data_IF_320035358536
#
_entry.id   IF_320035358536
#
_cell.length_a   1.000
_cell.length_b   1.000
_cell.length_c   1.000
_cell.angle_alpha   90.00
_cell.angle_beta   90.00
_cell.angle_gamma   90.00
#
_symmetry.space_group_name_H-M   'P 1'
#
loop_
_entity.id
_entity.type
_entity.pdbx_description
1 polymer ?
#
# COMPACT_ATOMS: atom_id res chain seq x y z
N UNK A 1 13.70 5.63 24.44
CA UNK A 1 12.42 4.20 24.28
C UNK A 1 11.37 4.84 24.11
N UNK A 2 10.45 5.01 23.30
CA UNK A 2 8.98 6.01 22.98
C UNK A 2 8.10 4.72 23.54
N UNK A 3 7.32 5.10 25.04
CA UNK A 3 6.41 4.04 25.69
C UNK A 3 5.56 4.14 24.99
N UNK A 4 5.13 2.84 24.34
CA UNK A 4 4.19 3.07 23.06
C UNK A 4 2.39 3.09 24.39
N UNK A 5 2.45 2.26 25.54
CA UNK A 5 1.49 2.10 26.27
C UNK A 5 0.59 2.86 26.07
N UNK A 6 1.40 4.16 27.00
CA UNK A 6 0.47 5.36 26.73
C UNK A 6 -0.68 6.27 25.97
N UNK A 7 -0.27 5.85 25.05
CA UNK A 7 -1.11 6.44 23.55
C UNK A 7 -2.37 5.92 23.08
N UNK A 8 -2.57 4.45 23.98
CA UNK A 8 -3.36 4.27 23.65
C UNK A 8 -4.54 3.98 24.75
N UNK A 9 -4.10 4.51 26.34
CA UNK A 9 -4.98 4.52 27.27
C UNK A 9 -6.12 5.49 26.93
N UNK A 10 -6.24 6.15 26.06
CA UNK A 10 -6.87 7.25 26.68
C UNK A 10 -8.09 6.98 25.25
N UNK A 11 -8.19 5.86 24.28
CA UNK A 11 -8.99 5.91 23.11
C UNK A 11 -10.19 5.21 23.54
N UNK A 12 -11.20 6.67 23.65
CA UNK A 12 -12.49 6.31 23.39
C UNK A 12 -13.22 4.94 22.43
N UNK A 13 -13.09 4.10 22.99
CA UNK A 13 -13.56 2.30 22.30
C UNK A 13 -14.45 3.00 21.76
N UNK A 14 -14.86 2.61 20.75
CA UNK A 14 -16.32 3.21 20.20
C UNK A 14 -18.01 2.25 21.25
N UNK A 15 -18.57 2.60 20.62
CA UNK A 15 -19.94 1.61 21.53
C UNK A 15 -19.49 0.14 21.08
N UNK A 16 -19.63 -0.32 22.32
CA UNK A 16 -19.79 -1.92 21.90
C UNK A 16 -20.90 -2.20 20.81
N UNK A 17 -20.16 -3.77 19.81
CA UNK A 17 -21.53 -3.99 18.97
C UNK A 17 -22.82 -4.36 19.46
N UNK A 18 -23.08 -5.02 20.46
CA UNK A 18 -24.33 -5.13 21.32
C UNK A 18 -24.86 -4.07 21.70
N UNK A 19 -24.28 -2.82 21.77
CA UNK A 19 -25.04 -1.66 22.66
C UNK A 19 -26.00 -0.45 20.90
N UNK A 20 -25.04 -0.97 19.52
CA UNK A 20 -24.96 -0.34 19.02
C UNK A 20 -26.67 -1.62 17.82
N UNK A 21 -26.74 -2.42 17.82
CA UNK A 21 -27.60 -3.64 17.47
C UNK A 21 -28.74 -3.33 18.19
N UNK A 22 -29.05 -2.55 19.50
CA UNK A 22 -29.74 -3.23 20.56
C UNK A 22 -30.55 -1.08 20.48
N UNK A 23 -29.68 -0.06 19.64
CA UNK A 23 -30.30 0.62 19.62
C UNK A 23 -31.65 1.22 18.37
N UNK A 24 -32.23 0.50 17.77
CA UNK A 24 -32.88 0.47 16.27
C UNK A 24 -32.88 1.68 15.82
N UNK A 25 -31.08 1.71 15.22
CA UNK A 25 -30.48 3.03 14.77
C UNK A 25 -30.73 2.40 13.06
N UNK A 26 -31.72 2.90 12.43
CA UNK A 26 -31.59 3.06 10.80
C UNK A 26 -30.40 2.99 10.23
N UNK A 27 -30.24 2.16 9.52
CA UNK A 27 -29.21 2.19 8.74
C UNK A 27 -28.34 3.26 8.01
N UNK A 28 -29.35 4.60 8.50
CA UNK A 28 -28.33 5.86 7.69
C UNK A 28 -27.97 6.59 9.14
N UNK A 29 -27.89 6.36 9.96
CA UNK A 29 -27.10 6.67 10.91
C UNK A 29 -25.93 5.74 11.56
N UNK A 30 -25.54 4.98 11.40
CA UNK A 30 -24.36 4.36 11.21
C UNK A 30 -23.12 5.03 10.77
N UNK A 31 -22.77 5.91 11.17
CA UNK A 31 -21.23 6.15 10.67
C UNK A 31 -20.80 5.63 11.42
N UNK A 32 -19.61 4.69 10.50
CA UNK A 32 -18.61 3.71 11.34
C UNK A 32 -17.42 4.69 11.73
N UNK A 33 -17.13 4.27 12.88
CA UNK A 33 -16.20 5.34 13.26
C UNK A 33 -14.67 5.40 12.24
N UNK A 34 -14.74 6.07 11.02
CA UNK A 34 -13.63 5.72 9.79
C UNK A 34 -12.38 6.75 10.99
N UNK A 35 -11.57 5.81 11.64
CA UNK A 35 -10.54 6.64 11.61
C UNK A 35 -8.86 6.94 10.95
N UNK A 36 -10.13 6.37 9.58
CA UNK A 36 -9.24 6.47 8.05
C UNK A 36 -9.21 8.28 8.09
N UNK A 37 -10.22 8.75 8.27
CA UNK A 37 -9.95 10.05 7.96
C UNK A 37 -9.76 11.19 8.44
N UNK A 38 -8.82 10.28 9.98
CA UNK A 38 -7.93 11.00 9.78
C UNK A 38 -6.36 10.85 10.13
N UNK A 39 -6.25 10.01 8.84
CA UNK A 39 -4.95 10.07 8.03
C UNK A 39 -4.85 10.29 7.48
N UNK A 40 -3.86 10.91 7.20
CA UNK A 40 -3.18 11.70 6.16
C UNK A 40 -2.28 10.42 5.12
N UNK A 41 -3.14 9.97 4.11
CA UNK A 41 -2.57 8.67 3.91
C UNK A 41 -1.45 9.01 2.48
N UNK A 42 -1.60 10.58 1.80
CA UNK A 42 -0.28 10.72 1.12
C UNK A 42 0.95 11.00 2.09
N UNK A 43 0.70 11.23 3.05
CA UNK A 43 2.10 11.69 3.46
C UNK A 43 2.52 10.03 4.13
N UNK A 44 1.97 9.26 4.62
CA UNK A 44 2.10 8.02 5.06
C UNK A 44 2.92 7.43 3.78
N UNK A 45 2.59 7.29 2.41
CA UNK A 45 2.90 6.77 1.53
C UNK A 45 4.53 7.39 1.50
N UNK A 46 4.31 8.83 1.05
CA UNK A 46 5.53 9.70 0.61
C UNK A 46 6.64 9.12 2.10
N UNK A 47 6.16 9.22 3.30
CA UNK A 47 6.98 8.83 4.24
C UNK A 47 8.17 7.34 3.84
N UNK A 48 7.04 6.36 3.74
CA UNK A 48 7.25 5.21 3.52
C UNK A 48 8.19 4.99 2.34
N UNK A 49 7.66 5.69 1.24
CA UNK A 49 9.40 5.65 -0.32
C UNK A 49 10.17 6.51 0.04
N UNK A 50 10.37 7.42 0.83
CA UNK A 50 11.27 8.19 0.81
C UNK A 50 12.20 7.36 1.96
N UNK A 51 11.92 6.47 2.81
CA UNK A 51 12.48 5.68 3.49
C UNK A 51 13.28 5.04 2.72
N UNK A 52 12.37 4.34 1.70
CA UNK A 52 13.16 2.90 0.79
C UNK A 52 14.44 4.10 0.42
N UNK A 53 14.28 4.85 -0.86
CA UNK A 53 15.04 5.47 -1.29
C UNK A 53 16.19 6.41 -0.33
N UNK A 54 15.87 6.44 0.94
CA UNK A 54 16.94 6.70 1.85
C UNK A 54 17.79 5.43 1.99
N UNK A 55 17.81 4.45 2.02
CA UNK A 55 18.55 3.33 2.47
C UNK A 55 19.09 3.09 1.14
N UNK A 56 18.47 3.06 0.17
CA UNK A 56 19.53 2.95 -1.40
C UNK A 56 20.57 3.97 -1.35
N UNK A 57 20.43 5.17 -0.86
CA UNK A 57 21.24 6.19 -0.86
C UNK A 57 22.29 6.17 -0.10
N UNK A 58 21.96 5.47 1.01
CA UNK A 58 22.48 5.35 2.40
C UNK A 58 23.86 3.93 2.59
N UNK A 59 23.28 3.00 1.48
CA UNK A 59 24.21 1.48 1.02
C UNK A 59 24.78 1.83 -0.15
N UNK A 60 24.62 3.41 -1.08
CA UNK A 60 25.48 3.48 -2.22
C UNK A 60 24.58 2.69 -3.28
N UNK A 61 23.85 1.84 -3.76
CA UNK A 61 22.80 1.23 -4.13
C UNK A 61 22.57 1.86 -5.29
N UNK A 62 22.14 2.02 -6.21
CA UNK A 62 21.30 2.99 -7.57
C UNK A 62 19.77 2.71 -7.47
N UNK A 63 19.49 1.31 -7.60
CA UNK A 63 17.91 1.12 -7.67
C UNK A 63 17.96 -0.50 -7.14
N UNK A 64 16.35 -0.39 -6.65
CA UNK A 64 16.56 -1.86 -6.54
C UNK A 64 14.92 -2.00 -7.28
N UNK A 65 14.73 -3.48 -7.75
CA UNK A 65 13.34 -3.97 -7.77
C UNK A 65 12.54 -5.27 -6.86
N UNK A 66 11.14 -4.56 -6.15
CA UNK A 66 10.62 -5.44 -5.53
C UNK A 66 9.87 -6.07 -6.23
N UNK A 67 9.74 -7.62 -5.95
CA UNK A 67 8.63 -8.80 -6.17
C UNK A 67 7.29 -8.89 -5.22
N UNK A 68 8.07 -9.15 -3.70
CA UNK A 68 7.09 -9.45 -3.15
C UNK A 68 6.47 -8.24 -2.96
N UNK A 69 4.33 -8.52 -2.69
CA UNK A 69 3.29 -7.70 -2.95
C UNK A 69 3.53 -7.00 -1.35
N UNK A 70 3.97 -7.28 -0.59
CA UNK A 70 4.20 -6.80 1.14
C UNK A 70 5.07 -5.38 0.73
N UNK A 71 6.31 -5.94 0.10
CA UNK A 71 7.11 -4.96 0.16
C UNK A 71 6.70 -3.72 -0.83
N UNK A 72 6.12 -4.30 -1.99
CA UNK A 72 5.64 -3.38 -3.14
C UNK A 72 4.63 -2.32 -2.03
N UNK A 73 3.68 -2.91 -1.90
CA UNK A 73 2.76 -1.89 -0.89
C UNK A 73 3.22 -1.29 0.36
N UNK A 74 4.43 -1.59 0.79
CA UNK A 74 4.92 -0.79 1.70
C UNK A 74 5.50 0.27 1.20
N UNK A 75 6.26 -0.22 -0.21
CA UNK A 75 6.91 1.55 -0.71
C UNK A 75 5.93 2.18 -1.70
N UNK A 76 4.83 1.92 -2.55
CA UNK A 76 4.01 2.16 -3.25
C UNK A 76 2.19 2.62 -2.74
N UNK A 77 2.00 1.49 -1.69
CA UNK A 77 0.70 1.39 -1.58
C UNK A 77 -0.06 0.79 -2.36
N UNK A 78 0.46 0.24 -3.64
CA UNK A 78 -0.12 -0.31 -4.37
C UNK A 78 -0.44 -1.80 -4.08
N UNK A 79 -1.58 -1.86 -4.94
CA UNK A 79 -2.78 -3.75 -4.03
C UNK A 79 -2.64 -3.84 -5.63
N UNK A 80 -2.39 -5.53 -5.85
CA UNK A 80 -3.46 -6.30 -7.32
C UNK A 80 -3.24 -7.63 -6.79
N UNK A 81 -4.30 -8.37 -6.23
CA UNK A 81 -4.31 -10.03 -6.50
C UNK A 81 -3.36 -10.35 -5.82
N UNK A 82 -3.12 -10.39 -4.58
CA UNK A 82 -1.96 -10.89 -3.30
C UNK A 82 -1.64 -11.95 -2.90
N UNK A 83 -2.90 -13.08 -3.31
CA UNK A 83 -2.54 -14.37 -3.16
C UNK A 83 -1.89 -15.05 -4.27
N UNK A 84 -2.15 -14.27 -5.31
CA UNK A 84 -1.89 -14.83 -6.61
C UNK A 84 0.02 -14.38 -6.89
N UNK A 85 0.05 -12.76 -6.81
CA UNK A 85 1.50 -12.68 -7.26
C UNK A 85 2.24 -12.94 -6.11
N UNK A 86 2.13 -13.74 -4.87
CA UNK A 86 2.77 -14.09 -3.69
C UNK A 86 3.35 -15.77 -4.49
N UNK A 87 2.71 -16.01 -5.33
CA UNK A 87 3.39 -17.43 -5.68
C UNK A 87 3.78 -17.39 -7.21
N UNK A 88 2.83 -16.19 -8.03
CA UNK A 88 3.99 -15.84 -9.39
C UNK A 88 4.70 -14.44 -9.40
N UNK A 89 6.23 -14.67 -9.62
CA UNK A 89 7.06 -12.73 -9.57
C UNK A 89 6.39 -12.40 -11.08
N UNK A 90 5.14 -11.76 -11.41
CA UNK A 90 4.94 -11.21 -12.83
C UNK A 90 5.00 -9.91 -12.91
N UNK A 91 4.44 -9.56 -11.55
CA UNK A 91 4.56 -8.46 -10.90
C UNK A 91 5.40 -7.42 -9.91
N UNK A 92 6.27 -6.16 -10.33
CA UNK A 92 7.42 -5.80 -9.87
C UNK A 92 7.25 -4.47 -9.77
N UNK A 93 7.88 -3.90 -8.72
CA UNK A 93 8.23 -2.00 -8.64
C UNK A 93 9.74 -1.79 -9.01
N UNK A 94 9.85 -1.22 -9.71
CA UNK A 94 11.88 -0.33 -10.09
C UNK A 94 11.52 0.93 -9.21
N UNK A 95 12.34 0.74 -8.23
CA UNK A 95 13.09 1.98 -7.03
C UNK A 95 14.43 2.80 -7.70
N UNK A 96 14.55 4.00 -8.02
CA UNK A 96 15.63 4.03 -8.06
C UNK A 96 16.05 5.37 -6.85
N UNK A 97 17.27 5.21 -6.79
CA UNK A 97 17.99 5.92 -5.65
C UNK A 97 17.82 7.97 -5.79
N UNK A 98 17.03 8.10 -7.60
CA UNK A 98 17.27 9.29 -7.43
C UNK A 98 15.48 9.46 -6.97
N UNK A 99 14.67 8.48 -7.06
CA UNK A 99 13.50 8.97 -6.47
C UNK A 99 12.74 8.81 -7.89
N UNK A 100 12.91 7.88 -8.64
CA UNK A 100 12.03 7.49 -9.89
C UNK A 100 11.65 6.19 -9.79
N UNK A 101 9.94 5.76 -10.05
CA UNK A 101 9.46 5.22 -9.59
C UNK A 101 8.44 4.51 -10.27
N UNK A 102 8.49 2.76 -10.95
CA UNK A 102 8.12 2.55 -12.12
C UNK A 102 7.59 0.93 -11.37
N UNK A 103 6.06 1.14 -11.69
CA UNK A 103 5.41 0.16 -11.17
C UNK A 103 5.31 -0.59 -12.91
N UNK A 104 5.45 -2.35 -12.92
CA UNK A 104 4.75 -2.69 -13.74
C UNK A 104 3.88 -4.03 -13.22
N UNK A 105 2.95 -3.77 -13.98
CA UNK A 105 1.46 -4.68 -13.48
C UNK A 105 0.82 -5.12 -14.77
N UNK A 106 -0.48 -6.02 -14.43
CA UNK A 106 -0.73 -6.99 -15.64
C UNK A 106 -1.95 -5.97 -16.32
N UNK A 107 -1.46 -6.26 -17.68
CA UNK A 107 -2.64 -5.40 -18.83
C UNK A 107 -3.48 -4.97 -17.96
N UNK A 108 -4.23 -3.54 -18.50
CA UNK A 108 -5.49 -3.16 -18.04
C UNK A 108 -6.14 -3.27 -16.80
N UNK A 109 -4.44 -3.08 -15.47
CA UNK A 109 -4.71 -2.66 -14.11
C UNK A 109 -4.37 -1.73 -13.53
N UNK A 110 -4.11 -0.58 -14.52
CA UNK A 110 -3.46 0.93 -14.28
C UNK A 110 -4.35 1.38 -13.18
N UNK A 111 -6.07 1.78 -13.49
CA UNK A 111 -6.80 2.25 -12.92
C UNK A 111 -6.80 1.83 -11.53
N UNK A 112 -5.98 0.45 -10.98
CA UNK A 112 -5.73 -0.03 -9.25
C UNK A 112 -4.79 1.15 -8.81
N UNK A 113 -3.88 1.29 -9.51
CA UNK A 113 -2.37 2.07 -8.87
C UNK A 113 -2.77 3.56 -9.44
N UNK A 114 -3.12 4.31 -10.60
CA UNK A 114 -2.75 5.72 -11.54
C UNK A 114 -2.92 7.10 -10.69
N UNK A 115 -3.83 6.75 -9.17
CA UNK A 115 -4.29 7.47 -7.91
C UNK A 115 -3.16 7.76 -7.06
N UNK A 116 -2.35 7.18 -6.77
CA UNK A 116 -1.13 6.77 -6.40
C UNK A 116 -0.06 7.56 -6.39
N UNK A 117 -0.16 8.78 -5.74
CA UNK A 117 1.01 9.58 -5.72
C UNK A 117 3.06 9.10 -5.51
N UNK A 118 2.86 7.74 -5.31
CA UNK A 118 4.09 7.37 -4.82
C UNK A 118 4.42 6.64 -6.54
N UNK A 119 4.01 6.89 -7.28
CA UNK A 119 4.35 6.35 -8.31
C UNK A 119 4.17 7.03 -9.50
N UNK A 120 5.19 7.10 -10.61
CA UNK A 120 5.27 7.89 -11.68
C UNK A 120 5.14 7.44 -13.17
N UNK A 121 4.94 6.32 -12.79
CA UNK A 121 4.77 5.36 -14.47
C UNK A 121 4.21 4.11 -14.45
N UNK A 122 3.45 3.72 -15.04
CA UNK A 122 2.87 2.09 -15.18
C UNK A 122 2.83 1.78 -16.54
N UNK A 123 3.68 0.69 -15.82
CA UNK A 123 3.69 -0.02 -17.61
C UNK A 123 3.19 -1.24 -17.55
N UNK A 124 2.75 -2.13 -18.45
CA UNK A 124 2.20 -3.52 -18.56
C UNK A 124 3.61 -4.43 -18.44
N UNK A 125 3.63 -5.68 -18.06
CA UNK A 125 4.35 -6.58 -17.33
C UNK A 125 3.79 -7.55 -19.37
N UNK A 126 4.70 -8.24 -19.50
CA UNK A 126 4.94 -9.84 -20.11
C UNK A 126 4.91 -10.34 -19.14
N UNK A 127 4.13 -11.31 -18.99
CA UNK A 127 4.36 -12.78 -18.27
C UNK A 127 5.01 -13.13 -18.65
N UNK A 128 5.76 -14.08 -17.14
CA UNK A 128 6.65 -15.09 -17.81
C UNK A 128 6.22 -16.45 -18.10
N UNK A 129 5.07 -16.87 -17.95
CA UNK A 129 4.58 -18.02 -17.81
C UNK A 129 4.53 -18.82 -18.80
N UNK A 130 4.59 -19.92 -19.07
CA UNK A 130 4.37 -20.71 -20.35
C UNK A 130 3.06 -20.01 -21.35
N UNK A 131 2.55 -19.62 -20.90
CA UNK A 131 0.78 -19.16 -21.59
C UNK A 131 0.83 -18.03 -22.64
N UNK A 132 2.50 -17.42 -21.71
CA UNK A 132 2.54 -16.08 -22.79
C UNK A 132 3.68 -16.08 -23.45
N UNK A 133 4.07 -17.13 -24.01
CA UNK A 133 5.25 -16.91 -24.49
C UNK A 133 5.00 -17.36 -26.05
N UNK A 134 4.24 -16.79 -26.57
CA UNK A 134 3.84 -16.42 -28.57
C UNK A 134 4.26 -15.43 -28.67
#
# INVERSE_FOLDING_TARGET
MINFTSKFANRKIGPKFSEVVNQNVGAQQFKPYLYEDQINFDRLRMYRLNRVIEQLQKNDVGACILFDPINIRYATDSRNMSLFTMHELVRFVFISAGGKVILFDYPKSEHLSEHLCTIDEIRSVVSWDFFSAN
#
